data_IF_530858479004
#
_entry.id   IF_530858479004
#
_cell.length_a   1.000
_cell.length_b   1.000
_cell.length_c   1.000
_cell.angle_alpha   90.00
_cell.angle_beta   90.00
_cell.angle_gamma   90.00
#
_symmetry.space_group_name_H-M   'P 1'
#
loop_
_entity.id
_entity.type
_entity.pdbx_description
1 polymer ?
#
# COMPACT_ATOMS: atom_id res chain seq x y z
N UNK A 1 -11.84 31.07 -31.93
CA UNK A 1 -10.21 32.15 -31.09
C UNK A 1 -9.94 31.26 -29.73
N UNK A 2 -8.84 30.51 -30.80
CA UNK A 2 -7.98 29.50 -30.36
C UNK A 2 -6.86 30.21 -29.49
N UNK A 3 -7.52 30.21 -27.82
CA UNK A 3 -6.38 31.13 -26.90
C UNK A 3 -5.39 30.13 -26.67
N UNK A 4 -3.86 30.46 -27.23
CA UNK A 4 -2.46 30.08 -26.96
C UNK A 4 -2.31 29.20 -25.16
N UNK A 5 -2.63 27.99 -24.79
CA UNK A 5 -1.87 27.29 -24.27
C UNK A 5 -0.54 26.78 -24.16
N UNK A 6 0.30 27.55 -23.77
CA UNK A 6 1.96 26.72 -23.76
C UNK A 6 1.89 25.32 -23.22
N UNK A 7 2.04 24.53 -23.96
CA UNK A 7 2.89 23.25 -22.94
C UNK A 7 2.99 22.68 -22.21
N UNK A 8 3.60 23.65 -21.61
CA UNK A 8 4.54 23.79 -19.85
C UNK A 8 3.25 23.76 -18.99
N UNK A 9 2.02 24.50 -19.28
CA UNK A 9 0.71 24.25 -18.33
C UNK A 9 0.14 23.08 -18.34
N UNK A 10 -0.29 22.55 -19.44
CA UNK A 10 -0.73 21.15 -19.11
C UNK A 10 0.36 20.25 -18.14
N UNK A 11 1.28 20.52 -18.57
CA UNK A 11 2.54 19.25 -17.79
C UNK A 11 2.63 19.83 -15.89
N UNK A 12 2.60 21.77 -15.92
CA UNK A 12 2.38 21.95 -14.61
C UNK A 12 1.29 21.72 -13.75
N UNK A 13 -0.25 21.78 -14.70
CA UNK A 13 -1.51 21.30 -14.06
C UNK A 13 -1.31 19.83 -13.75
N UNK A 14 -0.88 19.08 -14.47
CA UNK A 14 -0.53 17.67 -14.47
C UNK A 14 0.26 17.58 -13.30
N UNK A 15 1.32 17.89 -12.71
CA UNK A 15 2.56 18.05 -11.55
C UNK A 15 1.59 18.15 -10.11
N UNK A 16 0.56 19.62 -10.40
CA UNK A 16 0.24 20.19 -9.43
C UNK A 16 -1.31 19.11 -9.04
N UNK A 17 -1.83 18.13 -10.13
CA UNK A 17 -2.36 17.28 -9.50
C UNK A 17 -2.31 16.11 -9.03
N UNK A 18 -1.06 15.51 -9.55
CA UNK A 18 -0.39 14.52 -9.31
C UNK A 18 0.17 15.00 -7.64
N UNK A 19 0.72 16.01 -7.05
CA UNK A 19 1.09 16.46 -6.00
C UNK A 19 -0.11 16.44 -5.00
N UNK A 20 -1.31 16.74 -5.45
CA UNK A 20 -2.25 17.02 -4.49
C UNK A 20 -2.95 16.07 -4.35
N UNK A 21 -3.23 15.03 -5.18
CA UNK A 21 -3.59 13.53 -5.23
C UNK A 21 -2.21 12.82 -4.16
N UNK A 22 -1.66 13.27 -4.14
CA UNK A 22 -0.08 12.72 -3.30
C UNK A 22 0.02 13.18 -1.82
N UNK A 23 -0.47 14.84 -1.27
CA UNK A 23 -0.84 15.17 -0.68
C UNK A 23 -2.33 14.95 0.69
N UNK A 24 -3.51 14.47 -0.24
CA UNK A 24 -4.86 13.89 0.03
C UNK A 24 -4.54 12.38 0.42
N UNK A 25 -3.81 11.55 -0.41
CA UNK A 25 -3.56 10.07 -0.41
C UNK A 25 -2.40 10.03 1.35
N UNK A 26 -1.60 10.58 1.51
CA UNK A 26 -0.81 11.20 2.83
C UNK A 26 -1.87 11.34 3.91
N UNK A 27 -2.53 12.80 3.33
CA UNK A 27 -3.60 13.22 4.84
C UNK A 27 -4.47 12.57 5.17
N UNK A 28 -5.04 11.37 3.93
CA UNK A 28 -5.81 10.45 4.29
C UNK A 28 -5.31 9.23 5.14
N UNK A 29 -4.28 8.77 5.05
CA UNK A 29 -3.63 7.85 5.52
C UNK A 29 -2.71 8.04 6.90
N UNK A 30 -3.04 9.65 7.06
CA UNK A 30 -2.18 9.92 9.03
C UNK A 30 -3.54 10.54 9.42
N UNK A 31 -4.58 10.48 8.72
CA UNK A 31 -6.46 11.30 9.35
C UNK A 31 -7.12 9.99 9.65
N UNK A 32 -7.07 9.01 8.71
CA UNK A 32 -7.80 7.80 9.52
C UNK A 32 -6.82 6.97 10.62
N UNK A 33 -7.51 6.89 11.37
CA UNK A 33 -7.00 6.18 12.99
C UNK A 33 -6.31 4.71 12.17
N UNK A 34 -5.89 4.68 11.05
CA UNK A 34 -5.37 2.57 10.99
C UNK A 34 -4.60 3.01 12.09
N UNK A 35 -3.84 3.23 12.91
CA UNK A 35 -3.20 2.59 13.95
C UNK A 35 -4.04 1.84 14.54
N UNK A 36 -5.09 2.25 14.80
CA UNK A 36 -6.21 2.49 16.05
C UNK A 36 -6.47 0.63 15.30
N UNK A 37 -7.10 0.71 13.91
CA UNK A 37 -7.95 -0.16 13.78
C UNK A 37 -6.80 -0.99 13.57
N UNK A 38 -5.56 -0.82 13.15
CA UNK A 38 -4.78 -2.39 13.41
C UNK A 38 -4.19 -2.86 14.46
N UNK A 39 -3.90 -2.11 15.59
CA UNK A 39 -3.86 -2.21 17.25
C UNK A 39 -5.24 -3.25 17.62
N UNK A 40 -6.92 -2.53 17.12
CA UNK A 40 -8.00 -3.58 17.34
C UNK A 40 -7.98 -4.64 16.85
N UNK A 41 -7.08 -4.81 15.45
CA UNK A 41 -7.04 -5.90 14.92
C UNK A 41 -6.35 -7.10 15.69
N UNK A 42 -5.11 -6.43 16.17
CA UNK A 42 -3.85 -7.59 16.75
C UNK A 42 -4.33 -7.56 17.93
N UNK A 43 -5.17 -7.25 18.89
CA UNK A 43 -5.98 -7.50 19.89
C UNK A 43 -6.84 -8.60 19.77
N UNK A 44 -7.72 -8.58 18.81
CA UNK A 44 -8.23 -9.71 17.78
C UNK A 44 -7.87 -10.77 17.72
N UNK A 45 -6.71 -10.61 16.97
CA UNK A 45 -5.77 -12.02 16.25
C UNK A 45 -5.47 -12.70 18.19
N UNK A 46 -5.24 -11.74 19.18
CA UNK A 46 -4.36 -12.26 19.95
C UNK A 46 -5.50 -13.26 21.18
N UNK A 47 -6.70 -12.36 20.83
CA UNK A 47 -7.99 -12.97 21.70
C UNK A 47 -8.66 -14.45 21.29
N UNK A 48 -9.25 -13.87 20.04
CA UNK A 48 -9.95 -15.05 19.09
C UNK A 48 -9.40 -16.16 18.36
N UNK A 49 -8.00 -15.74 17.80
CA UNK A 49 -6.99 -16.60 17.28
C UNK A 49 -6.21 -17.79 17.64
N UNK A 50 -5.65 -17.41 18.92
CA UNK A 50 -4.76 -18.06 19.26
C UNK A 50 -3.69 -18.47 18.60
N UNK A 51 -3.15 -19.86 18.23
CA UNK A 51 -2.40 -20.52 16.88
C UNK A 51 -2.30 -19.71 15.84
N UNK A 52 -3.57 -20.07 15.16
CA UNK A 52 -3.71 -19.49 13.73
C UNK A 52 -3.33 -18.01 13.64
N UNK A 53 -2.88 -17.13 14.52
CA UNK A 53 -2.85 -15.68 14.35
C UNK A 53 -1.67 -15.40 13.42
N UNK A 54 -0.19 -16.04 13.18
CA UNK A 54 0.55 -15.58 12.40
C UNK A 54 0.36 -15.71 10.98
N UNK A 55 -0.93 -16.59 10.70
CA UNK A 55 -1.32 -17.13 9.66
C UNK A 55 -2.14 -15.70 8.79
N UNK A 56 -3.35 -15.53 9.90
CA UNK A 56 -4.07 -14.21 9.54
C UNK A 56 -3.61 -12.72 9.66
N UNK A 57 -2.36 -12.58 10.60
CA UNK A 57 -1.19 -11.42 9.97
C UNK A 57 -0.45 -11.51 8.78
N UNK A 58 -0.03 -13.00 8.22
CA UNK A 58 0.59 -13.13 6.94
C UNK A 58 -0.63 -12.64 5.81
N UNK A 59 -1.98 -13.21 6.07
CA UNK A 59 -2.69 -12.78 5.16
C UNK A 59 -3.31 -11.04 4.85
N UNK A 60 -3.51 -10.69 6.27
CA UNK A 60 -3.55 -9.21 6.48
C UNK A 60 -2.54 -8.08 5.98
N UNK A 61 -0.78 -8.66 6.01
CA UNK A 61 -0.03 -8.15 5.04
C UNK A 61 -0.34 -7.59 3.76
N UNK A 62 -0.96 -8.80 3.15
CA UNK A 62 -1.00 -8.79 1.35
C UNK A 62 -2.01 -7.58 1.42
N UNK A 63 -3.10 -7.25 1.39
CA UNK A 63 -3.80 -6.21 1.28
C UNK A 63 -3.25 -4.78 1.59
N UNK A 64 -2.79 -4.86 2.48
CA UNK A 64 -1.45 -3.27 3.60
C UNK A 64 -0.40 -3.34 2.44
N UNK A 65 0.18 -4.16 2.18
CA UNK A 65 1.09 -4.01 1.16
C UNK A 65 0.62 -3.71 -0.03
N UNK A 66 -0.06 -4.05 -1.16
CA UNK A 66 -1.17 -3.55 -2.24
C UNK A 66 -1.72 -1.95 -2.19
N UNK A 67 -2.30 -1.91 -0.93
CA UNK A 67 -2.37 -0.43 -1.03
C UNK A 67 -1.50 0.44 -0.80
N UNK A 68 -0.20 0.30 -0.43
CA UNK A 68 1.04 0.76 0.11
C UNK A 68 0.33 1.67 1.57
N UNK A 69 -0.55 0.88 2.39
CA UNK A 69 -0.22 1.10 3.53
C UNK A 69 0.60 0.94 4.90
N UNK A 70 0.80 1.83 5.69
CA UNK A 70 2.39 1.85 6.79
C UNK A 70 1.75 0.49 7.51
N UNK A 71 2.60 -0.65 6.96
CA UNK A 71 2.31 -1.79 7.96
C UNK A 71 3.45 -2.43 9.20
N UNK A 72 3.80 -0.91 9.67
CA UNK A 72 4.97 -1.23 10.82
C UNK A 72 4.69 -1.64 12.11
N UNK A 73 3.23 -1.23 12.24
CA UNK A 73 1.86 -1.58 13.44
C UNK A 73 1.72 -3.04 13.14
N UNK A 74 1.65 -4.05 11.82
CA UNK A 74 1.57 -5.03 12.09
C UNK A 74 2.66 -5.67 11.85
N UNK A 75 3.62 -5.72 11.77
CA UNK A 75 5.12 -6.17 11.62
C UNK A 75 5.58 -6.07 13.16
N UNK A 76 5.30 -4.66 13.59
CA UNK A 76 5.77 -4.82 14.87
C UNK A 76 4.96 -5.82 16.07
N UNK A 77 3.74 -5.63 15.91
CA UNK A 77 2.35 -6.17 16.82
C UNK A 77 2.82 -7.87 16.47
N UNK A 78 3.11 -8.00 15.65
CA UNK A 78 3.44 -9.39 15.16
C UNK A 78 4.60 -9.83 16.17
N UNK A 79 5.66 -9.54 15.71
CA UNK A 79 6.73 -9.72 16.57
C UNK A 79 6.40 -9.59 17.90
N UNK A 80 5.62 -8.88 18.84
CA UNK A 80 5.22 -8.53 20.02
C UNK A 80 4.22 -9.96 20.23
N UNK A 81 3.07 -10.15 19.54
CA UNK A 81 2.11 -11.18 19.94
C UNK A 81 2.77 -12.48 19.46
N UNK A 82 3.35 -13.13 18.82
CA UNK A 82 3.70 -14.34 18.56
C UNK A 82 5.09 -14.59 18.64
N UNK A 83 6.17 -13.34 19.14
CA UNK A 83 7.46 -14.12 19.08
C UNK A 83 8.51 -13.57 17.85
N UNK A 84 9.50 -13.05 17.67
CA UNK A 84 10.25 -12.78 16.83
C UNK A 84 10.00 -13.61 15.64
N UNK A 85 10.55 -14.56 16.00
CA UNK A 85 10.66 -15.85 14.55
C UNK A 85 9.44 -15.97 14.08
N UNK A 86 8.38 -16.70 14.65
CA UNK A 86 7.34 -16.38 13.94
C UNK A 86 6.77 -15.31 13.44
N UNK A 87 6.45 -14.35 14.32
CA UNK A 87 6.28 -13.11 13.45
C UNK A 87 7.10 -12.45 12.24
N UNK A 88 8.40 -12.95 12.37
CA UNK A 88 9.15 -12.64 10.96
C UNK A 88 9.09 -13.76 9.62
N UNK A 89 8.51 -14.94 9.82
CA UNK A 89 8.17 -15.10 9.24
C UNK A 89 6.95 -15.31 8.28
N UNK A 90 5.75 -14.89 9.44
CA UNK A 90 4.84 -14.66 8.91
C UNK A 90 4.72 -13.25 8.28
N UNK A 91 5.22 -12.59 8.60
CA UNK A 91 5.79 -10.88 8.03
C UNK A 91 6.27 -11.23 6.75
N UNK A 92 7.18 -11.99 6.48
CA UNK A 92 8.29 -12.10 5.62
C UNK A 92 7.47 -12.99 4.15
N UNK A 93 6.45 -14.15 4.71
CA UNK A 93 5.82 -14.39 3.77
C UNK A 93 4.31 -13.43 3.29
N UNK A 94 4.06 -12.91 4.13
CA UNK A 94 3.33 -12.14 3.44
C UNK A 94 3.48 -10.64 2.90
N UNK A 95 4.41 -9.89 3.36
CA UNK A 95 5.37 -9.12 2.74
C UNK A 95 5.38 -9.72 1.09
N UNK A 96 5.76 -10.90 0.92
CA UNK A 96 6.54 -11.31 -0.55
C UNK A 96 5.04 -11.77 -1.18
N UNK A 97 4.22 -12.35 -0.93
CA UNK A 97 2.84 -12.38 -1.20
C UNK A 97 2.38 -10.89 -1.92
N UNK A 98 2.23 -10.09 -1.24
CA UNK A 98 1.70 -8.64 -1.01
C UNK A 98 2.53 -8.05 -2.29
N UNK A 99 4.13 -7.75 -1.75
CA UNK A 99 4.63 -7.45 -3.21
C UNK A 99 4.37 -7.92 -4.43
N UNK A 100 4.45 -9.24 -4.58
CA UNK A 100 4.01 -10.32 -5.83
C UNK A 100 2.67 -9.41 -6.43
N UNK A 101 1.55 -8.99 -5.39
CA UNK A 101 0.08 -9.13 -5.90
C UNK A 101 0.19 -7.49 -6.42
N UNK A 102 0.84 -6.38 -5.46
CA UNK A 102 0.89 -5.24 -6.32
C UNK A 102 2.10 -4.97 -7.24
N UNK A 103 3.11 -6.16 -7.52
CA UNK A 103 3.18 -5.92 -8.98
C UNK A 103 2.51 -6.86 -10.07
N UNK A 104 1.86 -8.09 -9.71
CA UNK A 104 1.07 -8.46 -10.36
C UNK A 104 -0.14 -7.19 -11.33
N UNK A 105 -0.59 -6.66 -10.26
CA UNK A 105 -1.77 -5.34 -10.68
C UNK A 105 -1.46 -4.55 -11.19
N UNK A 106 0.24 -3.97 -10.72
CA UNK A 106 0.75 -2.56 -11.66
C UNK A 106 1.20 -3.51 -13.09
N UNK A 107 1.70 -4.42 -13.33
CA UNK A 107 1.72 -5.28 -14.57
C UNK A 107 0.60 -5.11 -15.41
N UNK A 108 -0.81 -5.67 -15.32
CA UNK A 108 -1.62 -5.81 -15.87
C UNK A 108 -2.44 -4.61 -16.05
N UNK A 109 -2.92 -3.84 -14.67
CA UNK A 109 -3.48 -2.48 -14.88
C UNK A 109 -2.78 -1.35 -15.41
N UNK A 110 -1.71 -1.40 -14.85
CA UNK A 110 -0.58 0.12 -15.32
C UNK A 110 0.11 -0.57 -16.93
N UNK A 111 -0.01 -1.41 -18.05
CA UNK A 111 0.34 -1.95 -18.89
C UNK A 111 -0.20 -0.78 -19.74
N UNK A 112 -0.98 -0.79 -19.97
CA UNK A 112 -1.85 0.70 -20.94
C UNK A 112 -1.37 1.72 -20.90
N UNK A 113 -1.03 1.96 -19.64
CA UNK A 113 -0.45 3.50 -19.08
C UNK A 113 1.05 3.68 -19.32
N UNK A 114 1.73 2.52 -19.04
CA UNK A 114 2.87 2.74 -19.54
C UNK A 114 3.39 3.12 -21.40
N UNK A 115 2.48 2.14 -22.40
CA UNK A 115 2.67 1.80 -23.47
C UNK A 115 2.10 3.21 -24.25
N UNK A 116 1.38 3.54 -23.86
CA UNK A 116 0.85 5.41 -23.84
C UNK A 116 1.94 6.04 -23.73
N UNK A 117 2.65 5.93 -22.91
CA UNK A 117 4.16 6.79 -22.60
C UNK A 117 5.19 6.66 -23.79
N UNK A 118 5.30 5.21 -23.89
CA UNK A 118 6.56 4.82 -24.76
C UNK A 118 6.23 5.12 -26.23
N UNK A 119 4.44 5.52 -26.62
CA UNK A 119 4.31 5.78 -28.10
C UNK A 119 4.82 7.58 -28.30
N UNK A 120 5.31 8.13 -27.29
CA UNK A 120 5.60 9.76 -27.74
C UNK A 120 7.16 9.99 -27.76
N UNK A 121 7.53 8.73 -27.91
CA UNK A 121 9.38 8.72 -27.72
C UNK A 121 9.24 7.81 -29.35
N UNK A 122 8.72 7.48 -30.14
CA UNK A 122 8.91 6.51 -31.19
C UNK A 122 7.95 6.83 -32.37
#
# INVERSE_FOLDING_TARGET
MAMLLPSSLSSAVRRLVFLLLLVVFLSVLYSLPIEHYLKDFLLWVKEDLGPWGPIVLAVAYVPLTVLAVPASVLTLGGGYLFGLPVGFIADSIGATIGATAAFMLGRTIGRPFVMSKLKNYA
#
